data_IF_620282341468
#
_entry.id   IF_620282341468
#
_cell.length_a   1.000
_cell.length_b   1.000
_cell.length_c   1.000
_cell.angle_alpha   90.00
_cell.angle_beta   90.00
_cell.angle_gamma   90.00
#
_symmetry.space_group_name_H-M   'P 1'
#
loop_
_entity.id
_entity.type
_entity.pdbx_description
1 polymer ?
#
# COMPACT_ATOMS: atom_id res chain seq x y z
N UNK A 1 -4.26 -4.65 2.96
CA UNK A 1 -3.09 -4.12 2.51
C UNK A 1 -2.46 -3.28 3.40
N UNK A 2 -1.45 -3.46 3.59
CA UNK A 2 -0.44 -2.67 4.39
C UNK A 2 0.65 -1.85 3.27
N UNK A 3 0.85 -0.63 3.20
CA UNK A 3 1.61 0.78 2.62
C UNK A 3 2.01 1.45 3.61
N UNK A 4 3.06 2.20 3.43
CA UNK A 4 4.13 2.96 3.55
C UNK A 4 3.02 4.47 3.63
N UNK A 5 3.17 4.89 2.73
CA UNK A 5 2.45 6.38 2.12
C UNK A 5 0.82 6.62 1.07
N UNK A 6 0.67 7.28 1.70
CA UNK A 6 -1.29 7.63 1.16
C UNK A 6 -0.35 7.77 -0.76
N UNK A 7 -0.95 6.81 -1.23
CA UNK A 7 -0.22 6.36 -2.96
C UNK A 7 0.32 5.67 -3.42
N UNK A 8 1.16 4.81 -2.44
CA UNK A 8 1.54 3.60 -3.07
C UNK A 8 0.22 2.32 -2.79
N UNK A 9 -0.68 2.33 -2.18
CA UNK A 9 -1.86 1.60 -2.80
C UNK A 9 -2.12 1.51 -4.12
N UNK A 10 -2.39 2.70 -4.46
CA UNK A 10 -3.13 3.06 -5.42
C UNK A 10 -2.40 2.91 -6.88
N UNK A 11 -0.92 3.16 -6.44
CA UNK A 11 0.09 3.06 -7.57
C UNK A 11 0.35 1.26 -7.97
N UNK A 12 0.84 0.75 -6.58
CA UNK A 12 1.37 -0.39 -6.53
C UNK A 12 -0.14 -1.35 -6.25
N UNK A 13 -0.89 -1.40 -6.16
CA UNK A 13 -2.02 -2.25 -5.84
C UNK A 13 -3.22 -1.30 -6.39
N UNK A 14 -3.40 -0.74 -7.26
CA UNK A 14 -4.90 -0.08 -8.00
C UNK A 14 -5.32 -0.86 -8.51
N UNK A 15 -4.80 -1.87 -9.46
CA UNK A 15 -6.15 -2.97 -10.12
C UNK A 15 -6.14 -4.09 -9.26
N UNK A 16 -5.51 -4.21 -8.49
CA UNK A 16 -5.89 -5.46 -7.13
C UNK A 16 -7.37 -4.82 -6.49
N UNK A 17 -6.79 -3.89 -5.89
CA UNK A 17 -8.21 -2.77 -5.39
C UNK A 17 -9.21 -2.45 -5.84
N UNK A 18 -9.10 -2.14 -7.26
CA UNK A 18 -10.10 -2.22 -7.94
C UNK A 18 -11.26 -3.28 -8.87
N UNK A 19 -10.45 -4.13 -8.29
CA UNK A 19 -11.39 -5.36 -8.84
C UNK A 19 -11.75 -6.50 -7.21
N UNK A 20 -11.14 -6.19 -6.36
CA UNK A 20 -11.55 -6.65 -5.20
C UNK A 20 -11.70 -5.77 -3.87
N UNK A 21 -12.55 -4.60 -3.64
CA UNK A 21 -12.67 -3.80 -3.08
C UNK A 21 -13.41 -3.79 -1.72
N UNK A 22 -14.04 -5.15 -1.91
CA UNK A 22 -14.83 -5.89 -0.14
C UNK A 22 -13.76 -6.72 0.08
N UNK A 23 -12.30 -7.40 -0.21
CA UNK A 23 -11.61 -8.31 0.15
C UNK A 23 -10.47 -7.45 1.27
N UNK A 24 -10.48 -6.35 1.10
CA UNK A 24 -9.44 -5.35 1.63
C UNK A 24 -9.88 -4.77 2.29
N UNK A 25 -9.01 -4.58 3.96
CA UNK A 25 -8.51 -3.56 4.54
C UNK A 25 -7.56 -2.62 4.12
N UNK A 26 -7.41 -1.40 4.11
CA UNK A 26 -5.91 -0.76 3.54
C UNK A 26 -5.57 -0.01 5.04
N UNK A 27 -4.36 -0.12 5.18
CA UNK A 27 -3.58 0.50 6.20
C UNK A 27 -2.56 1.51 5.73
N UNK A 28 -2.67 2.66 5.82
CA UNK A 28 -1.03 3.44 5.59
C UNK A 28 -0.48 4.18 6.70
N UNK A 29 0.85 3.68 7.00
CA UNK A 29 1.67 3.83 8.16
C UNK A 29 2.09 5.09 8.54
N UNK A 30 1.91 6.15 7.30
CA UNK A 30 2.48 7.09 7.71
C UNK A 30 1.72 8.33 7.09
N UNK A 31 2.14 10.05 7.42
CA UNK A 31 1.47 10.88 6.51
C UNK A 31 0.44 11.41 6.82
N UNK A 32 -0.42 11.04 7.66
CA UNK A 32 -1.69 11.22 8.59
C UNK A 32 -1.68 12.75 8.94
N UNK A 33 -0.54 13.10 9.44
CA UNK A 33 -0.30 15.00 9.46
C UNK A 33 -0.42 15.63 8.39
N UNK A 34 0.17 15.23 7.24
CA UNK A 34 -0.30 16.27 5.95
C UNK A 34 -1.36 16.01 5.35
N UNK A 35 -2.17 16.70 6.04
CA UNK A 35 -3.64 17.15 5.61
C UNK A 35 -4.38 16.86 3.98
N UNK A 36 -3.29 17.14 3.34
CA UNK A 36 -3.21 17.31 1.29
C UNK A 36 -3.58 15.81 1.24
N UNK A 37 -1.70 14.92 1.55
CA UNK A 37 -2.61 13.82 1.84
C UNK A 37 -3.40 12.84 2.16
N UNK A 38 -3.64 13.19 3.39
CA UNK A 38 -4.77 12.52 3.91
C UNK A 38 -5.95 12.72 3.38
N UNK A 39 -6.59 13.99 2.93
CA UNK A 39 -8.33 13.85 2.05
C UNK A 39 -7.39 13.16 0.86
N UNK A 40 -6.48 13.18 -0.05
CA UNK A 40 -6.22 12.24 -1.29
C UNK A 40 -6.00 11.00 -1.13
N UNK A 41 -6.02 10.12 0.39
CA UNK A 41 -6.27 9.17 0.48
C UNK A 41 -7.28 8.77 0.98
N UNK A 42 -8.13 9.62 1.73
CA UNK A 42 -9.28 9.23 1.83
C UNK A 42 -10.80 9.45 0.90
N UNK A 43 -10.04 10.25 -0.28
CA UNK A 43 -11.08 10.27 -1.68
C UNK A 43 -10.38 9.31 -2.63
N UNK A 44 -9.57 8.52 -2.34
CA UNK A 44 -9.21 7.31 -3.04
C UNK A 44 -9.80 6.10 -2.37
N UNK A 45 -9.79 5.86 -1.11
CA UNK A 45 -10.72 4.98 -0.34
C UNK A 45 -11.93 4.86 -1.01
N UNK A 46 -12.82 6.06 -0.97
CA UNK A 46 -13.73 6.16 -1.04
C UNK A 46 -13.92 6.20 -3.14
N UNK A 47 -13.39 6.59 -3.64
CA UNK A 47 -13.05 6.17 -5.37
C UNK A 47 -12.70 4.66 -5.45
N UNK A 48 -12.00 3.65 -4.73
CA UNK A 48 -12.11 2.54 -4.62
C UNK A 48 -13.24 1.94 -4.27
N UNK A 49 -14.01 2.62 -3.37
CA UNK A 49 -14.97 1.27 -2.55
C UNK A 49 -14.68 0.75 -1.30
N UNK A 50 -13.04 1.39 -0.85
CA UNK A 50 -12.97 0.43 0.36
C UNK A 50 -13.92 0.91 1.54
N UNK A 51 -14.19 0.46 2.60
CA UNK A 51 -15.02 0.90 3.83
C UNK A 51 -13.73 1.13 4.96
N UNK A 52 -12.97 0.05 4.82
CA UNK A 52 -12.19 -0.59 6.10
C UNK A 52 -10.84 -0.14 5.92
N UNK A 53 -10.61 1.05 6.57
CA UNK A 53 -9.19 1.79 6.21
C UNK A 53 -8.59 2.17 7.91
N UNK A 54 -7.30 2.52 7.68
CA UNK A 54 -6.45 3.19 8.78
C UNK A 54 -5.87 4.28 8.04
N UNK A 55 -5.41 5.19 8.90
CA UNK A 55 -4.90 6.25 8.19
C UNK A 55 -3.68 6.90 9.57
N UNK A 56 -2.08 5.81 9.91
CA UNK A 56 -1.35 6.75 10.72
C UNK A 56 -0.42 7.70 10.75
N UNK A 57 0.13 8.05 11.87
CA UNK A 57 0.53 9.37 12.05
C UNK A 57 1.95 9.40 11.62
N UNK A 58 2.43 8.21 11.16
CA UNK A 58 3.88 7.79 10.76
C UNK A 58 4.57 7.99 11.63
N UNK A 59 5.98 7.03 12.18
CA UNK A 59 7.10 6.84 12.97
C UNK A 59 7.83 7.87 12.53
N UNK A 60 7.71 9.30 12.43
CA UNK A 60 8.78 10.05 11.99
C UNK A 60 9.59 10.01 13.02
N UNK A 61 10.86 9.40 12.38
CA UNK A 61 12.45 9.45 13.02
C UNK A 61 13.17 9.53 12.45
N UNK A 62 14.07 10.58 11.78
CA UNK A 62 15.29 10.32 10.90
C UNK A 62 15.55 8.80 11.40
N UNK A 63 16.37 9.06 12.71
CA UNK A 63 17.12 7.56 13.02
C UNK A 63 16.23 6.84 14.02
N UNK A 64 15.54 7.59 14.54
CA UNK A 64 14.65 6.79 15.41
C UNK A 64 13.18 6.53 14.73
N UNK A 65 13.26 6.02 14.02
CA UNK A 65 12.27 4.99 13.37
C UNK A 65 11.42 3.82 14.45
N UNK A 66 10.49 4.18 15.49
CA UNK A 66 10.15 3.65 16.69
C UNK A 66 8.94 2.12 16.36
N UNK A 67 10.43 1.21 15.37
CA UNK A 67 10.09 0.24 14.95
C UNK A 67 9.35 -0.87 16.00
N UNK A 68 9.62 -0.36 17.55
CA UNK A 68 8.47 -1.51 18.06
C UNK A 68 7.08 -0.70 18.17
N UNK A 69 7.10 0.52 17.95
CA UNK A 69 5.77 0.93 18.11
C UNK A 69 5.10 0.16 17.21
N UNK A 70 5.63 0.71 15.57
CA UNK A 70 4.84 0.11 14.73
C UNK A 70 4.80 -1.54 14.14
N UNK A 71 5.58 -2.22 15.18
CA UNK A 71 5.71 -3.72 15.37
C UNK A 71 4.22 -4.19 15.99
N UNK A 72 4.39 -3.28 17.32
CA UNK A 72 2.78 -3.35 18.15
C UNK A 72 1.59 -3.11 17.19
N UNK A 73 1.46 -1.82 16.48
CA UNK A 73 0.13 -1.72 15.89
C UNK A 73 -0.01 -2.36 14.77
N UNK A 74 0.78 -3.29 14.37
CA UNK A 74 0.77 -4.28 12.78
C UNK A 74 0.09 -5.17 13.52
N UNK A 75 0.54 -5.65 14.81
CA UNK A 75 0.07 -6.59 15.67
C UNK A 75 -1.29 -6.60 15.96
N UNK A 76 -1.24 -5.22 16.27
CA UNK A 76 -3.12 -4.92 16.68
C UNK A 76 -4.14 -5.21 15.61
N UNK A 77 -3.84 -4.58 14.39
CA UNK A 77 -4.48 -5.26 13.28
C UNK A 77 -4.40 -6.39 12.50
N UNK A 78 -3.22 -7.28 12.64
CA UNK A 78 -3.25 -8.76 12.35
C UNK A 78 -3.67 -9.83 13.20
N UNK A 79 -4.55 -8.89 14.45
CA UNK A 79 -5.00 -9.55 15.54
C UNK A 79 -6.89 -9.46 15.80
N UNK A 80 -6.98 -8.62 14.81
CA UNK A 80 -8.31 -7.82 14.20
C UNK A 80 -9.25 -9.22 13.98
N UNK A 81 -8.62 -9.82 13.01
CA UNK A 81 -9.24 -10.98 12.16
C UNK A 81 -8.23 -12.19 11.52
N UNK A 82 -8.63 -13.42 11.25
CA UNK A 82 -8.06 -13.87 10.09
C UNK A 82 -7.99 -13.84 9.20
N UNK A 83 -6.44 -13.59 8.73
CA UNK A 83 -6.62 -12.82 7.16
C UNK A 83 -5.80 -13.90 6.25
N UNK A 84 -6.03 -14.13 5.64
CA UNK A 84 -5.84 -15.12 4.93
C UNK A 84 -4.32 -14.49 3.67
N UNK A 85 -4.09 -13.26 3.70
CA UNK A 85 -3.68 -12.85 2.73
C UNK A 85 -3.72 -11.25 3.48
N UNK A 86 -1.74 -10.82 3.13
CA UNK A 86 -1.07 -9.59 3.28
C UNK A 86 -0.97 -8.92 2.43
N UNK A 87 -0.96 -7.97 1.69
CA UNK A 87 -0.10 -7.45 0.84
C UNK A 87 0.69 -6.08 1.17
N UNK A 88 1.76 -6.29 0.82
CA UNK A 88 2.73 -4.97 0.73
C UNK A 88 4.09 -5.15 0.36
N UNK A 89 5.00 -3.86 0.13
CA UNK A 89 5.74 -3.63 -0.59
C UNK A 89 6.83 -4.70 -0.79
N UNK A 90 7.63 -4.75 -1.70
CA UNK A 90 8.52 -5.32 -2.21
C UNK A 90 9.68 -5.42 -1.23
N UNK A 91 10.43 -6.53 -1.26
CA UNK A 91 11.71 -6.35 -0.47
C UNK A 91 12.56 -5.58 -0.97
N UNK A 92 12.86 -4.63 -2.02
CA UNK A 92 13.95 -4.08 -2.68
C UNK A 92 13.07 -2.55 -2.56
N UNK A 93 12.05 -1.82 -2.04
CA UNK A 93 11.38 -1.09 -2.00
C UNK A 93 10.87 -0.26 -3.20
N UNK A 94 10.60 -1.34 -4.46
CA UNK A 94 9.91 -0.61 -5.63
C UNK A 94 11.23 -0.25 -6.07
N UNK A 95 11.58 0.92 -6.00
CA UNK A 95 12.75 1.94 -6.19
C UNK A 95 13.71 2.45 -5.32
N UNK A 96 13.57 1.16 -4.29
CA UNK A 96 14.70 1.63 -2.80
C UNK A 96 14.73 2.07 -2.38
N UNK A 97 13.10 3.05 -2.02
CA UNK A 97 12.32 3.39 -0.75
C UNK A 97 12.72 3.25 0.51
N UNK A 98 13.41 3.66 1.38
CA UNK A 98 13.70 2.68 2.82
C UNK A 98 12.36 2.31 3.75
N UNK A 99 10.91 2.83 3.68
CA UNK A 99 10.03 2.69 4.61
C UNK A 99 9.19 1.75 4.08
N UNK A 100 9.59 1.57 2.41
CA UNK A 100 8.88 0.23 1.71
C UNK A 100 9.86 -1.00 2.42
N UNK A 101 11.72 -0.88 2.22
CA UNK A 101 12.10 -2.17 3.01
C UNK A 101 12.14 -3.05 4.46
N UNK A 102 11.66 -1.37 5.20
CA UNK A 102 11.49 -1.60 6.47
C UNK A 102 10.27 -2.48 6.52
N UNK A 103 8.96 -1.63 6.36
CA UNK A 103 7.80 -2.05 6.31
C UNK A 103 7.93 -3.49 5.67
N UNK A 104 8.35 -3.94 4.74
CA UNK A 104 8.29 -5.78 3.63
C UNK A 104 9.40 -6.20 4.81
N UNK A 105 10.06 -5.84 5.29
CA UNK A 105 10.98 -6.78 6.49
C UNK A 105 10.40 -7.53 7.50
N UNK A 106 9.54 -5.80 8.44
CA UNK A 106 8.92 -6.06 9.32
C UNK A 106 7.54 -7.44 9.21
N UNK A 107 6.71 -7.04 8.25
CA UNK A 107 5.77 -8.39 8.00
C UNK A 107 6.48 -9.20 7.54
N UNK A 108 7.22 -9.44 6.95
CA UNK A 108 7.68 -11.36 6.51
C UNK A 108 8.20 -11.71 7.80
N UNK A 109 8.91 -10.88 9.02
CA UNK A 109 9.03 -11.20 10.13
C UNK A 109 7.73 -11.75 10.79
N UNK A 110 7.10 -11.18 10.53
CA UNK A 110 5.54 -11.39 11.62
C UNK A 110 4.54 -12.32 10.93
N UNK A 111 4.40 -12.31 10.01
CA UNK A 111 3.61 -13.46 9.14
C UNK A 111 3.90 -13.53 7.30
N UNK A 112 5.34 -14.24 7.52
CA UNK A 112 5.40 -14.59 6.29
C UNK A 112 4.69 -15.55 5.19
N UNK A 113 4.22 -16.46 6.08
CA UNK A 113 2.93 -17.66 5.79
C UNK A 113 1.89 -17.07 4.50
N UNK A 114 1.40 -15.47 4.65
CA UNK A 114 0.29 -15.24 3.80
C UNK A 114 0.71 -13.68 3.35
N UNK A 115 1.77 -13.45 3.46
CA UNK A 115 2.71 -12.30 2.99
C UNK A 115 2.93 -12.59 1.08
N UNK A 116 2.35 -11.54 0.53
CA UNK A 116 2.42 -10.99 -0.59
C UNK A 116 3.27 -9.91 -1.03
N UNK A 117 3.60 -9.67 -1.96
CA UNK A 117 4.19 -8.35 -2.40
C UNK A 117 3.69 -7.72 -3.80
N UNK A 118 3.81 -6.46 -3.85
CA UNK A 118 3.80 -5.82 -5.25
C UNK A 118 5.24 -6.15 -6.26
N UNK A 119 5.13 -6.56 -7.42
CA UNK A 119 5.64 -7.01 -8.45
C UNK A 119 5.22 -6.22 -10.20
N UNK A 120 6.10 -6.16 -10.62
CA UNK A 120 5.89 -5.88 -12.16
C UNK A 120 5.54 -6.79 -13.21
N UNK A 121 4.23 -6.70 -13.11
CA UNK A 121 3.31 -7.92 -14.18
C UNK A 121 4.20 -8.15 -15.47
N UNK A 122 4.39 -8.78 -16.14
CA UNK A 122 4.70 -9.02 -17.71
C UNK A 122 3.52 -8.94 -18.64
N UNK A 123 2.77 -9.25 -17.77
CA UNK A 123 1.20 -9.03 -18.94
C UNK A 123 0.30 -7.43 -18.53
N UNK A 124 -0.15 -7.22 -19.10
CA UNK A 124 -1.13 -5.64 -19.13
C UNK A 124 -2.32 -6.04 -18.18
N UNK A 125 -2.27 -5.18 -17.03
CA UNK A 125 -3.81 -4.91 -16.66
C UNK A 125 -4.72 -5.27 -17.92
N UNK A 126 -6.54 -5.16 -17.73
CA UNK A 126 -7.32 -5.14 -18.74
C UNK A 126 -7.53 -3.38 -19.03
N UNK A 127 -7.91 -3.17 -19.99
CA UNK A 127 -8.13 -1.73 -20.56
C UNK A 127 -9.27 -1.20 -19.43
N UNK A 128 -9.82 -1.58 -19.24
CA UNK A 128 -11.38 -1.49 -18.34
C UNK A 128 -10.53 -1.09 -16.82
N UNK A 129 -9.98 -1.85 -16.41
CA UNK A 129 -9.46 -1.13 -14.61
C UNK A 129 -8.09 -0.31 -15.33
N UNK A 130 -7.40 -0.26 -16.07
CA UNK A 130 -6.50 0.64 -16.90
C UNK A 130 -7.43 1.77 -16.72
N UNK A 131 -7.89 2.27 -17.41
CA UNK A 131 -8.89 3.34 -17.28
C UNK A 131 -9.34 4.15 -15.83
N UNK A 132 -9.93 3.09 -15.08
CA UNK A 132 -10.37 3.39 -13.49
C UNK A 132 -9.20 3.83 -13.00
N UNK A 133 -7.59 3.05 -13.17
CA UNK A 133 -6.59 2.97 -12.01
C UNK A 133 -5.70 4.82 -12.67
N UNK A 134 -6.14 4.81 -13.90
CA UNK A 134 -5.47 6.23 -14.15
C UNK A 134 -6.41 7.00 -13.34
N UNK A 135 -7.65 7.30 -13.37
CA UNK A 135 -8.21 8.14 -13.10
C UNK A 135 -8.14 8.51 -11.61
N UNK A 136 -8.06 6.95 -10.90
CA UNK A 136 -7.82 6.80 -9.29
C UNK A 136 -6.36 7.61 -8.91
N UNK A 137 -5.53 7.16 -9.78
CA UNK A 137 -4.03 7.79 -9.73
C UNK A 137 -4.51 9.43 -9.71
N UNK A 138 -5.17 10.06 -10.43
CA UNK A 138 -5.40 11.67 -10.61
C UNK A 138 -5.72 12.40 -9.07
N UNK A 139 -6.23 11.15 -7.94
CA UNK A 139 -6.87 11.96 -6.61
C UNK A 139 -5.64 11.82 -6.08
N UNK A 140 -4.60 11.97 -6.42
CA UNK A 140 -3.19 11.98 -5.65
C UNK A 140 -2.16 13.25 -6.47
N UNK A 141 -3.38 14.57 -6.50
CA UNK A 141 -2.76 15.57 -7.46
C UNK A 141 -1.00 16.52 -6.83
N UNK A 142 -1.34 15.65 -5.54
CA UNK A 142 -0.27 16.68 -4.30
C UNK A 142 1.55 15.63 -5.16
N UNK A 143 0.72 14.60 -5.95
CA UNK A 143 2.21 13.59 -5.94
C UNK A 143 2.32 12.89 -7.29
N UNK A 144 1.87 14.27 -8.25
CA UNK A 144 1.92 13.54 -9.61
C UNK A 144 2.99 13.36 -10.42
N UNK A 145 4.64 14.16 -9.83
CA UNK A 145 5.45 14.06 -10.29
C UNK A 145 6.36 12.56 -9.95
N UNK A 146 5.75 11.99 -8.65
CA UNK A 146 6.35 10.36 -8.31
C UNK A 146 5.19 9.77 -9.26
N UNK A 147 4.24 9.76 -9.36
CA UNK A 147 3.35 9.04 -10.55
C UNK A 147 3.93 8.84 -11.66
N UNK A 148 4.19 9.89 -12.07
CA UNK A 148 4.78 9.79 -13.65
C UNK A 148 5.90 9.13 -13.68
N UNK A 149 7.02 8.23 -12.88
CA UNK A 149 7.61 7.93 -13.11
C UNK A 149 7.74 6.49 -13.03
N UNK A 150 6.05 5.91 -12.90
CA UNK A 150 5.68 4.89 -13.03
C UNK A 150 4.75 4.62 -13.67
N UNK A 151 4.84 3.61 -14.71
CA UNK A 151 3.61 2.87 -16.01
C UNK A 151 2.51 2.33 -15.16
N UNK A 152 1.16 2.83 -15.14
CA UNK A 152 -0.08 2.30 -14.09
C UNK A 152 -0.46 1.17 -14.79
N UNK A 153 0.68 0.36 -16.70
CA UNK A 153 0.00 -0.33 -17.10
C UNK A 153 0.46 -2.31 -16.77
N UNK A 154 1.05 -1.97 -15.74
CA UNK A 154 1.58 -3.05 -15.40
C UNK A 154 1.90 -3.69 -13.55
N UNK A 155 1.02 -4.58 -12.98
CA UNK A 155 0.49 -4.89 -11.65
C UNK A 155 0.33 -6.12 -11.59
N UNK A 156 1.33 -6.83 -10.57
CA UNK A 156 1.52 -7.70 -10.47
C UNK A 156 1.53 -8.30 -8.56
N UNK A 157 0.72 -8.88 -8.10
CA UNK A 157 1.04 -9.64 -6.58
C UNK A 157 1.69 -10.78 -6.76
N UNK A 158 2.70 -10.84 -5.78
CA UNK A 158 3.93 -12.29 -5.76
C UNK A 158 3.74 -12.66 -4.53
N UNK A 159 3.41 -13.85 -4.35
CA UNK A 159 3.70 -14.57 -2.82
C UNK A 159 5.32 -14.25 -2.69
N UNK A 160 5.38 -14.19 -1.36
CA UNK A 160 6.39 -14.02 -1.04
C UNK A 160 6.65 -15.36 0.10
N UNK A 161 7.66 -16.31 -0.94
CA UNK A 161 8.58 -17.47 -0.83
C UNK A 161 9.43 -17.22 0.25
N UNK A 162 9.20 -18.69 0.82
CA UNK A 162 10.40 -18.76 2.36
C UNK A 162 11.67 -19.03 1.16
#
# INVERSE_FOLDING_TARGET
>A
MIVSHPDDEALFGGAELLTHSDEYKVVVIDEYHNEVRRKEFISSMKFIGIEEYEHWTGYKGGEDYHREKLIYELLRVLREREYTKIVTHNRKGEYGHPRHRALHDILNHLRPDILWQFDKGRKRISNKILIKKRDLLKVYESQKEVLDWFSPWYEKLMKVNK
#
